data_IF_861409026951
#
_entry.id   IF_861409026951
#
_cell.length_a   1.000
_cell.length_b   1.000
_cell.length_c   1.000
_cell.angle_alpha   90.00
_cell.angle_beta   90.00
_cell.angle_gamma   90.00
#
_symmetry.space_group_name_H-M   'P 1'
#
loop_
_entity.id
_entity.type
_entity.pdbx_description
1 polymer ?
#
# COMPACT_ATOMS: atom_id res chain seq x y z
N UNK A 1 8.66 18.61 -22.35
CA UNK A 1 8.48 17.78 -21.20
C UNK A 1 7.65 16.65 -22.16
N UNK A 2 8.74 15.56 -22.90
CA UNK A 2 10.05 14.70 -22.53
C UNK A 2 9.36 13.45 -21.83
N UNK A 3 9.23 12.38 -23.08
CA UNK A 3 9.08 11.06 -22.87
C UNK A 3 9.12 10.58 -21.60
N UNK A 4 10.43 10.58 -21.02
CA UNK A 4 10.96 10.10 -19.85
C UNK A 4 10.59 10.22 -18.99
N UNK A 5 9.79 11.50 -18.47
CA UNK A 5 8.98 11.97 -17.28
C UNK A 5 7.73 11.24 -17.35
N UNK A 6 6.55 11.16 -18.86
CA UNK A 6 5.94 9.98 -18.45
C UNK A 6 6.16 8.18 -18.29
N UNK A 7 7.41 7.94 -18.86
CA UNK A 7 7.69 6.80 -18.30
C UNK A 7 8.07 6.21 -16.84
N UNK A 8 8.71 7.54 -16.29
CA UNK A 8 8.75 6.95 -14.72
C UNK A 8 7.48 7.30 -14.16
N UNK A 9 6.82 8.21 -14.28
CA UNK A 9 5.51 8.58 -13.74
C UNK A 9 4.52 6.67 -14.30
N UNK A 10 4.37 6.33 -15.31
CA UNK A 10 3.77 5.20 -15.21
C UNK A 10 5.04 3.90 -14.73
N UNK A 11 5.81 3.91 -14.78
CA UNK A 11 6.15 2.77 -13.45
C UNK A 11 6.29 3.14 -12.25
N UNK A 12 5.90 4.12 -12.07
CA UNK A 12 5.78 4.55 -10.31
C UNK A 12 3.98 3.92 -10.35
N UNK A 13 3.57 4.35 -10.79
CA UNK A 13 1.99 3.90 -10.99
C UNK A 13 1.76 2.52 -10.57
N UNK A 14 2.43 1.43 -11.76
CA UNK A 14 2.65 0.40 -11.41
C UNK A 14 3.14 -0.46 -10.26
N UNK A 15 3.95 0.22 -9.65
CA UNK A 15 4.95 -0.25 -8.27
C UNK A 15 3.58 0.03 -7.23
N UNK A 16 3.23 0.86 -7.25
CA UNK A 16 2.35 1.34 -6.41
C UNK A 16 1.14 0.63 -6.30
N UNK A 17 0.40 -0.16 -7.75
CA UNK A 17 -0.74 -0.93 -7.57
C UNK A 17 -0.32 -2.39 -7.56
N UNK A 18 1.12 -3.02 -7.66
CA UNK A 18 1.59 -3.97 -6.71
C UNK A 18 1.56 -3.77 -5.87
N UNK A 19 1.86 -2.90 -4.87
CA UNK A 19 2.29 -2.79 -3.49
C UNK A 19 0.79 -2.78 -2.83
N UNK A 20 0.16 -1.98 -3.53
CA UNK A 20 -1.92 -2.13 -3.10
C UNK A 20 -1.76 -3.42 -3.29
N UNK A 21 -1.63 -4.35 -4.02
CA UNK A 21 -2.55 -5.54 -4.34
C UNK A 21 -1.91 -6.52 -3.58
N UNK A 22 -0.17 -6.01 -3.18
CA UNK A 22 0.26 -7.41 -2.24
C UNK A 22 -0.12 -7.39 -0.71
N UNK A 23 -0.32 -5.67 -0.37
CA UNK A 23 -0.82 -5.16 1.03
C UNK A 23 -1.97 -5.97 1.18
N UNK A 24 -3.64 -5.65 0.20
CA UNK A 24 -4.44 -6.08 0.51
C UNK A 24 -4.47 -7.40 0.59
N UNK A 25 -4.19 -8.36 -0.56
CA UNK A 25 -4.16 -9.46 -0.59
C UNK A 25 -3.58 -10.07 0.96
N UNK A 26 -2.38 -9.92 1.21
CA UNK A 26 -2.18 -9.85 2.94
C UNK A 26 -2.85 -9.52 3.98
N UNK A 27 -3.23 -8.66 3.74
CA UNK A 27 -3.75 -8.10 5.01
C UNK A 27 -5.42 -9.05 4.61
N UNK A 28 -6.05 -9.28 3.70
CA UNK A 28 -6.39 -10.81 3.84
C UNK A 28 -6.83 -11.77 4.42
N UNK A 29 -5.40 -12.18 3.95
CA UNK A 29 -4.92 -13.46 4.56
C UNK A 29 -4.52 -13.30 6.06
N UNK A 30 -3.96 -12.11 6.56
CA UNK A 30 -3.76 -11.84 8.15
C UNK A 30 -5.54 -11.86 9.19
N UNK A 31 -6.28 -11.02 8.11
CA UNK A 31 -7.78 -11.30 8.97
C UNK A 31 -8.24 -12.45 9.04
N UNK A 32 -8.00 -13.44 7.78
CA UNK A 32 -8.51 -15.03 7.88
C UNK A 32 -7.34 -16.06 8.83
N UNK A 33 -6.82 -15.63 9.36
CA UNK A 33 -5.69 -15.72 10.47
C UNK A 33 -6.19 -15.22 11.44
N UNK A 34 -6.52 -14.11 11.67
CA UNK A 34 -6.79 -13.80 12.99
C UNK A 34 -8.46 -14.73 13.75
N UNK A 35 -9.19 -14.75 12.52
CA UNK A 35 -10.60 -15.31 12.85
C UNK A 35 -10.15 -16.91 13.29
N UNK A 36 -9.01 -17.55 12.81
CA UNK A 36 -9.00 -18.69 13.20
C UNK A 36 -8.67 -18.92 14.53
N UNK A 37 -7.67 -17.47 14.95
CA UNK A 37 -7.49 -17.12 16.90
C UNK A 37 -8.33 -16.92 17.47
N UNK A 38 -9.46 -17.60 17.10
CA UNK A 38 -10.62 -17.41 18.19
C UNK A 38 -11.55 -15.80 18.70
N UNK A 39 -11.11 -14.99 17.19
CA UNK A 39 -12.05 -13.64 17.09
C UNK A 39 -13.65 -14.64 16.57
N UNK A 40 -14.38 -14.07 17.43
CA UNK A 40 -15.77 -14.38 17.42
C UNK A 40 -16.68 -13.90 16.33
N UNK A 41 -16.52 -13.47 15.47
CA UNK A 41 -16.73 -12.96 14.20
C UNK A 41 -17.01 -13.45 13.24
N UNK A 42 -17.65 -13.74 11.79
CA UNK A 42 -17.73 -14.00 10.71
C UNK A 42 -16.04 -13.99 10.25
N UNK A 43 -15.54 -14.91 9.73
CA UNK A 43 -14.48 -14.89 9.19
C UNK A 43 -14.41 -13.97 7.94
N UNK A 44 -15.15 -14.40 7.11
CA UNK A 44 -15.54 -13.49 6.20
C UNK A 44 -15.44 -11.85 6.22
N UNK A 45 -16.24 -11.46 7.08
CA UNK A 45 -15.91 -10.00 7.96
C UNK A 45 -14.75 -9.52 7.94
N UNK A 46 -14.14 -10.48 8.98
CA UNK A 46 -12.89 -10.19 9.77
C UNK A 46 -11.56 -10.17 8.41
N UNK A 47 -11.65 -11.10 7.28
CA UNK A 47 -11.11 -11.15 5.65
C UNK A 47 -11.40 -9.79 4.95
N UNK A 48 -12.58 -9.05 5.31
CA UNK A 48 -12.21 -7.90 4.63
C UNK A 48 -11.88 -7.02 5.27
N UNK A 49 -12.04 -6.44 6.37
CA UNK A 49 -11.80 -5.62 7.45
C UNK A 49 -10.16 -5.26 7.33
N UNK A 50 -8.98 -6.80 7.15
CA UNK A 50 -8.15 -7.58 6.84
C UNK A 50 -7.35 -6.69 5.67
N UNK A 51 -8.20 -7.03 4.26
CA UNK A 51 -8.26 -6.35 2.87
C UNK A 51 -7.80 -4.89 2.78
N UNK A 52 -8.94 -4.61 3.77
CA UNK A 52 -9.17 -3.35 3.43
C UNK A 52 -8.26 -1.91 4.43
N UNK A 53 -7.59 -2.44 5.69
CA UNK A 53 -7.11 -1.83 6.18
C UNK A 53 -5.61 -2.03 5.81
N UNK A 54 -5.43 -3.11 5.60
CA UNK A 54 -4.00 -3.46 4.40
C UNK A 54 -4.37 -2.53 3.09
N UNK A 55 -5.61 -2.20 2.34
CA UNK A 55 -5.66 -1.14 1.28
C UNK A 55 -5.08 0.14 2.01
N UNK A 56 -5.27 1.04 2.63
CA UNK A 56 -5.22 2.11 3.27
C UNK A 56 -3.50 2.05 3.97
N UNK A 57 -3.13 1.30 4.59
CA UNK A 57 -1.85 1.01 5.58
C UNK A 57 -0.84 1.37 4.03
N UNK A 58 -1.34 0.76 2.95
CA UNK A 58 -0.58 0.45 1.79
C UNK A 58 -0.36 1.91 0.97
N UNK A 59 -1.69 2.77 1.25
CA UNK A 59 -1.68 3.96 0.14
C UNK A 59 -0.82 5.22 1.34
N UNK A 60 -1.14 5.00 2.54
CA UNK A 60 -0.25 5.58 3.90
C UNK A 60 1.34 5.74 3.67
N UNK A 61 1.87 4.60 3.08
CA UNK A 61 3.20 3.94 3.35
C UNK A 61 3.61 4.59 1.87
N UNK A 62 3.00 4.61 0.66
CA UNK A 62 3.13 5.05 -0.49
C UNK A 62 3.27 6.32 -0.10
N UNK A 63 2.49 7.58 0.55
CA UNK A 63 2.44 8.53 0.53
C UNK A 63 3.26 8.98 1.29
N UNK A 64 3.73 8.11 2.48
CA UNK A 64 4.99 8.74 3.41
C UNK A 64 6.18 8.53 2.57
N UNK A 65 6.35 7.64 1.53
CA UNK A 65 7.43 7.54 0.80
C UNK A 65 7.74 8.78 -0.38
N UNK A 66 7.08 9.07 -1.01
CA UNK A 66 6.73 10.05 -1.73
C UNK A 66 7.36 11.91 -1.09
N UNK A 67 6.59 11.65 0.24
CA UNK A 67 7.13 12.89 0.91
C UNK A 67 8.19 12.89 1.41
N UNK A 68 8.92 11.49 2.11
CA UNK A 68 10.41 11.19 2.24
C UNK A 68 11.25 11.74 0.94
N UNK A 69 10.70 11.46 -0.02
CA UNK A 69 11.20 11.74 -1.68
C UNK A 69 11.92 12.96 -1.71
N UNK A 70 10.75 13.56 -1.35
CA UNK A 70 10.53 15.38 -1.69
C UNK A 70 11.49 15.87 -0.94
N UNK A 71 11.25 15.54 0.45
CA UNK A 71 12.06 15.93 1.71
C UNK A 71 13.68 16.07 1.78
N UNK A 72 14.00 14.82 0.74
CA UNK A 72 15.54 14.59 0.15
C UNK A 72 15.95 15.19 -0.90
N UNK A 73 14.89 15.49 -1.85
CA UNK A 73 15.37 16.18 -2.97
C UNK A 73 15.66 17.74 -2.84
N UNK A 74 14.60 18.39 -1.61
CA UNK A 74 14.62 19.29 -1.69
C UNK A 74 15.80 20.14 -0.57
N UNK A 75 16.58 18.70 0.44
CA UNK A 75 17.49 19.27 1.00
C UNK A 75 18.87 19.07 0.24
N UNK A 76 18.97 18.18 -0.37
CA UNK A 76 19.83 18.05 -1.51
C UNK A 76 20.11 19.73 -2.24
N UNK A 77 19.41 20.24 -2.34
CA UNK A 77 19.40 21.49 -3.33
C UNK A 77 19.99 23.03 -2.56
N UNK A 78 20.35 22.66 -1.04
CA UNK A 78 20.74 23.15 -0.45
C UNK A 78 22.33 23.37 -0.50
#
# INVERSE_FOLDING_TARGET
MGFIRRAIIFIAQLVALVFIFIATVGGYAAGMQGAAYGVPVDPAMVGIVGAVSGFFFSLMVTAAFFALVEIAHNTRKI
#
